data_IF_256169436261
#
_entry.id   IF_256169436261
#
_cell.length_a   1.000
_cell.length_b   1.000
_cell.length_c   1.000
_cell.angle_alpha   90.00
_cell.angle_beta   90.00
_cell.angle_gamma   90.00
#
_symmetry.space_group_name_H-M   'P 1'
#
loop_
_entity.id
_entity.type
_entity.pdbx_description
1 polymer ?
#
# COMPACT_ATOMS: atom_id res chain seq x y z
N UNK A 1 15.43 2.51 -6.43
CA UNK A 1 14.88 2.77 -7.75
C UNK A 1 14.48 1.68 -8.64
N UNK A 2 13.55 1.17 -8.53
CA UNK A 2 13.15 -0.23 -9.21
C UNK A 2 11.86 0.23 -10.58
N UNK A 3 11.79 -0.16 -11.67
CA UNK A 3 10.96 0.22 -12.73
C UNK A 3 10.64 -1.23 -13.18
N UNK A 4 9.11 -1.54 -13.06
CA UNK A 4 8.75 -2.49 -14.03
C UNK A 4 8.35 -2.36 -15.47
N UNK A 5 7.41 -2.80 -16.43
CA UNK A 5 7.30 -2.42 -17.38
C UNK A 5 5.91 -2.36 -18.14
N UNK A 6 5.11 -2.56 -19.21
CA UNK A 6 3.56 -2.62 -19.62
C UNK A 6 3.29 -4.07 -19.67
N UNK A 7 3.43 -4.61 -18.47
CA UNK A 7 3.80 -6.03 -18.43
C UNK A 7 2.74 -6.51 -16.85
N UNK A 8 1.74 -7.77 -16.06
CA UNK A 8 1.71 -7.76 -15.27
C UNK A 8 2.96 -8.26 -14.59
N UNK A 9 3.36 -7.53 -13.13
CA UNK A 9 4.93 -8.03 -12.80
C UNK A 9 4.91 -8.25 -11.10
N UNK A 10 5.41 -9.33 -10.59
CA UNK A 10 5.97 -8.27 -8.93
C UNK A 10 7.15 -8.16 -8.71
N UNK A 11 7.23 -6.62 -8.32
CA UNK A 11 8.01 -5.85 -7.83
C UNK A 11 8.22 -5.83 -6.67
N UNK A 12 9.59 -6.12 -6.21
CA UNK A 12 9.39 -6.21 -4.54
C UNK A 12 11.55 -5.44 -4.14
N UNK A 13 11.30 -4.41 -3.11
CA UNK A 13 12.47 -3.57 -3.32
C UNK A 13 13.22 -4.45 -2.38
N UNK A 14 14.51 -3.57 -1.53
CA UNK A 14 15.24 -4.17 -0.84
C UNK A 14 15.34 -3.52 1.09
N UNK A 15 15.80 -3.26 1.39
CA UNK A 15 16.18 -3.36 3.09
C UNK A 15 16.48 -1.50 3.39
N UNK A 16 16.48 -1.16 1.85
CA UNK A 16 16.56 0.73 1.90
C UNK A 16 15.31 1.38 1.38
N UNK A 17 15.05 2.59 1.79
CA UNK A 17 13.97 3.86 0.69
C UNK A 17 14.43 3.44 -0.50
N UNK A 18 13.16 3.35 -1.01
CA UNK A 18 13.13 2.91 -2.45
C UNK A 18 11.85 3.35 -3.39
N UNK A 19 11.70 3.76 -4.43
CA UNK A 19 10.76 4.04 -5.25
C UNK A 19 10.53 3.46 -6.50
N UNK A 20 9.41 2.51 -6.16
CA UNK A 20 9.17 1.48 -7.33
C UNK A 20 8.24 1.99 -7.93
N UNK A 21 8.40 1.72 -9.62
CA UNK A 21 7.07 2.30 -10.52
C UNK A 21 6.67 1.02 -10.91
N UNK A 22 5.08 0.31 -10.88
CA UNK A 22 4.63 -0.50 -11.96
C UNK A 22 4.61 -0.59 -13.14
N UNK A 23 4.14 0.53 -13.94
CA UNK A 23 3.40 1.32 -15.25
C UNK A 23 2.49 1.04 -15.82
N UNK A 24 2.28 0.05 -16.78
CA UNK A 24 1.29 -0.56 -17.00
C UNK A 24 1.19 -2.03 -16.83
N UNK A 25 -0.22 -2.55 -16.59
CA UNK A 25 -0.32 -4.43 -16.24
C UNK A 25 -0.65 -3.90 -14.89
N UNK A 26 -1.37 -4.95 -14.52
CA UNK A 26 -1.52 -5.63 -13.00
C UNK A 26 -0.75 -6.24 -12.38
N UNK A 27 0.19 -5.25 -11.29
CA UNK A 27 1.50 -4.96 -10.68
C UNK A 27 0.83 -5.94 -9.22
N UNK A 28 2.18 -6.51 -8.95
CA UNK A 28 2.23 -6.95 -7.38
C UNK A 28 3.66 -5.93 -6.59
N UNK A 29 3.22 -5.13 -5.73
CA UNK A 29 4.14 -4.24 -5.42
C UNK A 29 4.48 -4.20 -3.58
N UNK A 30 5.80 -4.83 -3.31
CA UNK A 30 5.72 -4.60 -2.12
C UNK A 30 7.46 -3.58 -2.07
N UNK A 31 7.42 -2.80 -0.77
CA UNK A 31 8.11 -2.00 -0.65
C UNK A 31 9.90 -2.86 0.12
N UNK A 32 9.34 -3.99 0.69
CA UNK A 32 10.73 -3.93 1.54
C UNK A 32 10.72 -3.27 2.98
N UNK A 33 11.96 -3.75 3.12
CA UNK A 33 12.10 -2.78 4.73
C UNK A 33 12.69 -1.36 3.95
N UNK A 34 12.38 -0.30 4.49
CA UNK A 34 12.59 1.12 4.05
C UNK A 34 11.15 1.94 4.42
N UNK A 35 11.11 2.97 3.61
CA UNK A 35 10.31 4.46 3.70
C UNK A 35 10.59 4.39 2.43
N UNK A 36 9.05 3.66 1.41
CA UNK A 36 9.51 3.39 0.11
C UNK A 36 7.69 4.68 -0.30
N UNK A 37 8.45 4.37 -1.67
CA UNK A 37 7.55 5.24 -2.56
C UNK A 37 6.65 4.15 -3.41
N UNK A 38 5.86 3.55 -3.54
CA UNK A 38 5.13 2.53 -4.36
C UNK A 38 4.39 3.70 -5.41
N UNK A 39 4.69 3.44 -6.50
CA UNK A 39 3.43 3.60 -7.75
C UNK A 39 3.25 2.96 -8.22
N UNK A 40 1.65 2.23 -8.61
CA UNK A 40 1.41 1.13 -9.58
C UNK A 40 1.07 1.49 -10.70
N UNK A 41 0.71 2.22 -11.40
CA UNK A 41 0.57 2.75 -12.57
C UNK A 41 -0.87 2.90 -12.72
N UNK A 42 -1.20 2.52 -14.18
CA UNK A 42 -2.13 2.05 -15.15
C UNK A 42 -2.18 0.50 -14.62
N UNK A 43 -3.23 -0.17 -14.24
CA UNK A 43 -3.66 -1.79 -13.80
C UNK A 43 -4.43 -1.49 -12.47
N UNK A 44 -5.10 -2.98 -12.23
CA UNK A 44 -5.07 -2.90 -10.90
C UNK A 44 -4.36 -3.51 -10.13
N UNK A 45 -3.88 -2.79 -9.34
CA UNK A 45 -2.48 -3.37 -8.77
C UNK A 45 -2.70 -3.99 -7.26
N UNK A 46 -1.46 -4.56 -6.65
CA UNK A 46 -1.68 -4.92 -5.44
C UNK A 46 -0.42 -4.78 -4.91
N UNK A 47 -0.96 -3.31 -3.60
CA UNK A 47 0.23 -3.18 -2.94
C UNK A 47 0.59 -4.02 -1.52
N UNK A 48 1.62 -4.73 -0.78
CA UNK A 48 2.34 -5.37 -0.25
C UNK A 48 2.59 -4.79 0.91
N UNK A 49 1.96 -5.15 2.01
CA UNK A 49 2.68 -4.70 3.41
C UNK A 49 2.93 -5.79 4.19
N UNK A 50 4.20 -6.13 5.02
CA UNK A 50 4.22 -6.88 5.95
C UNK A 50 4.77 -6.12 7.47
N UNK A 51 4.88 -6.63 8.67
CA UNK A 51 5.54 -6.40 9.79
C UNK A 51 6.78 -5.85 9.88
N UNK A 52 7.39 -4.62 9.75
CA UNK A 52 8.74 -4.01 10.01
C UNK A 52 8.99 -3.89 8.37
N UNK A 53 7.94 -3.63 7.58
CA UNK A 53 8.76 -3.07 6.50
C UNK A 53 8.70 -1.53 6.42
N UNK A 54 8.23 -0.56 7.48
CA UNK A 54 8.36 0.58 7.39
C UNK A 54 7.48 1.56 6.90
N UNK A 55 7.63 2.96 6.84
CA UNK A 55 6.41 4.19 6.83
C UNK A 55 6.43 4.39 5.45
N UNK A 56 5.66 3.50 4.58
CA UNK A 56 5.28 3.68 3.02
C UNK A 56 4.40 4.77 2.44
N UNK A 57 4.79 4.98 1.09
CA UNK A 57 3.15 6.33 0.67
C UNK A 57 3.22 4.62 -0.63
N UNK A 58 1.85 4.84 -0.69
CA UNK A 58 1.16 4.89 -2.35
C UNK A 58 0.80 6.05 -2.71
N UNK A 59 1.42 6.17 -3.82
CA UNK A 59 1.16 7.70 -4.14
C UNK A 59 -0.10 8.06 -5.37
N UNK A 60 -0.71 6.63 -5.98
CA UNK A 60 -1.50 6.42 -7.58
C UNK A 60 -2.37 5.92 -6.61
N UNK A 61 -2.76 5.52 -5.98
CA UNK A 61 -3.47 4.20 -5.40
C UNK A 61 -5.33 4.90 -5.60
N UNK A 62 -5.88 3.69 -6.87
CA UNK A 62 -6.82 3.97 -7.43
C UNK A 62 -8.04 3.29 -7.56
N UNK A 63 -8.99 3.19 -8.22
CA UNK A 63 -10.16 2.29 -8.29
C UNK A 63 -10.21 0.98 -8.83
N UNK A 64 -9.68 -0.16 -8.51
CA UNK A 64 -9.54 -1.31 -8.94
C UNK A 64 -8.02 -2.04 -8.13
N UNK A 65 -7.36 -1.22 -7.43
CA UNK A 65 -6.18 -1.43 -6.69
C UNK A 65 -6.73 -1.94 -5.45
N UNK A 66 -5.80 -3.06 -5.08
CA UNK A 66 -5.52 -3.51 -3.36
C UNK A 66 -4.79 -3.17 -2.70
N UNK A 67 -4.94 -2.80 -1.33
CA UNK A 67 -3.87 -3.13 -0.21
C UNK A 67 -3.64 -4.53 0.23
N UNK A 68 -2.93 -5.01 0.15
CA UNK A 68 -2.77 -6.41 0.68
C UNK A 68 -2.08 -6.08 2.42
N UNK A 69 -2.35 -6.44 3.11
CA UNK A 69 -2.25 -6.44 4.49
C UNK A 69 -2.22 -7.63 5.57
N UNK A 70 -2.49 -8.89 4.65
CA UNK A 70 -2.21 -10.17 4.91
C UNK A 70 -0.61 -10.58 5.86
N UNK A 71 -0.05 -9.74 5.59
CA UNK A 71 1.31 -9.88 6.23
C UNK A 71 1.49 -8.84 7.65
N UNK A 72 0.21 -7.98 7.96
CA UNK A 72 0.43 -7.20 9.25
C UNK A 72 -0.04 -7.39 10.09
N UNK A 73 0.85 -8.52 11.17
CA UNK A 73 -0.27 -8.69 12.15
C UNK A 73 -0.64 -8.27 13.01
N UNK A 74 -0.87 -7.16 13.63
CA UNK A 74 -1.58 -6.11 14.06
C UNK A 74 -2.87 -5.78 13.63
N UNK A 75 -3.11 -5.99 11.87
CA UNK A 75 -4.94 -5.64 11.75
C UNK A 75 -5.48 -6.99 11.63
N UNK A 76 -6.54 -7.49 12.45
CA UNK A 76 -7.26 -8.88 12.21
C UNK A 76 -8.37 -8.75 11.18
N UNK A 77 -8.90 -7.53 11.10
CA UNK A 77 -10.08 -7.81 9.45
C UNK A 77 -10.35 -6.17 9.45
N UNK A 78 -11.59 -6.15 8.86
CA UNK A 78 -11.91 -5.02 8.30
C UNK A 78 -12.58 -3.69 9.67
N UNK A 79 -13.61 -4.80 10.54
CA UNK A 79 -14.21 -3.97 11.45
C UNK A 79 -13.00 -3.64 12.21
N UNK A 80 -11.80 -3.96 12.94
CA UNK A 80 -10.15 -3.80 13.44
C UNK A 80 -9.70 -2.72 12.14
N UNK A 81 -9.30 -2.74 11.26
CA UNK A 81 -8.96 -2.43 10.29
C UNK A 81 -9.83 -0.44 10.34
N UNK A 82 -10.90 -0.46 10.28
CA UNK A 82 -11.58 0.48 10.32
C UNK A 82 -12.06 1.50 11.80
N UNK A 83 -11.87 0.56 12.62
CA UNK A 83 -12.20 1.08 13.95
C UNK A 83 -10.61 1.44 14.95
N UNK A 84 -9.87 1.01 14.26
CA UNK A 84 -8.13 1.35 14.94
C UNK A 84 -7.22 1.84 14.18
N UNK A 85 -7.15 1.60 13.02
CA UNK A 85 -6.25 1.95 11.81
C UNK A 85 -6.24 2.85 11.09
N UNK A 86 -7.14 2.75 10.76
CA UNK A 86 -7.56 4.42 9.51
C UNK A 86 -7.50 5.55 10.13
N UNK A 87 -6.89 6.69 9.51
CA UNK A 87 -7.37 7.58 9.77
C UNK A 87 -7.34 8.50 8.17
N UNK A 88 -8.27 9.90 8.50
CA UNK A 88 -8.23 10.66 7.11
C UNK A 88 -7.25 11.90 7.76
N UNK A 89 -6.19 12.47 6.87
CA UNK A 89 -5.34 13.15 7.28
C UNK A 89 -5.23 14.53 5.98
N UNK A 90 -5.78 15.73 6.50
CA UNK A 90 -5.77 16.00 4.87
C UNK A 90 -6.78 15.37 3.87
N UNK A 91 -5.87 15.42 2.66
CA UNK A 91 -6.24 14.14 1.35
C UNK A 91 -5.85 12.79 1.14
N UNK A 92 -4.67 12.80 2.73
CA UNK A 92 -4.68 11.51 2.59
C UNK A 92 -5.27 10.27 3.71
N UNK A 93 -5.29 9.07 3.06
CA UNK A 93 -5.71 8.23 4.22
C UNK A 93 -4.06 8.09 4.81
N UNK A 94 -4.19 7.36 6.24
CA UNK A 94 -3.07 6.68 6.86
C UNK A 94 -3.34 5.47 7.46
N UNK A 95 -2.70 4.46 7.71
CA UNK A 95 -3.17 3.08 7.67
C UNK A 95 -2.04 3.27 8.75
N UNK A 96 -2.27 3.39 10.00
CA UNK A 96 -1.19 3.13 11.14
C UNK A 96 -1.00 1.08 12.03
N UNK A 97 -0.21 0.81 11.52
CA UNK A 97 0.22 -0.36 12.20
C UNK A 97 0.17 -0.97 13.95
N UNK A 98 0.13 0.75 14.29
CA UNK A 98 0.34 0.38 15.91
C UNK A 98 1.77 0.39 16.11
N UNK A 99 2.43 0.14 15.09
CA UNK A 99 3.98 -0.78 15.76
C UNK A 99 5.14 0.55 15.23
N UNK A 100 4.74 1.77 15.10
CA UNK A 100 5.42 2.94 14.60
C UNK A 100 5.38 3.24 13.00
N UNK A 101 4.89 2.57 12.10
CA UNK A 101 4.96 2.47 11.14
C UNK A 101 3.86 2.83 10.51
N UNK A 102 3.38 3.60 9.28
CA UNK A 102 2.22 3.79 8.85
C UNK A 102 2.53 3.81 7.20
N UNK A 103 1.03 3.29 6.29
CA UNK A 103 1.05 3.92 5.08
C UNK A 103 0.41 5.00 4.48
N UNK A 104 0.72 5.43 3.74
CA UNK A 104 0.44 6.42 3.65
C UNK A 104 -0.59 6.24 1.53
N UNK A 105 -1.97 6.15 1.82
CA UNK A 105 -2.36 6.82 0.77
C UNK A 105 -2.39 7.80 0.25
N UNK A 106 -2.06 8.18 -0.24
CA UNK A 106 -1.63 9.73 -0.67
C UNK A 106 -3.16 10.21 -2.11
N UNK A 107 -3.84 11.29 -1.51
CA UNK A 107 -4.89 11.65 -2.30
C UNK A 107 -6.14 10.90 -2.45
N UNK A 108 -6.39 10.09 -1.26
CA UNK A 108 -7.72 9.64 -1.25
C UNK A 108 -8.26 9.72 0.01
N UNK A 109 -9.85 9.87 -0.15
CA UNK A 109 -10.65 9.70 0.47
C UNK A 109 -10.86 8.71 1.18
N UNK A 110 -10.87 8.96 2.82
CA UNK A 110 -11.20 7.49 3.78
C UNK A 110 -12.56 7.19 3.55
N UNK A 111 -13.79 7.93 2.66
CA UNK A 111 -15.11 7.22 2.40
C UNK A 111 -14.69 6.62 1.10
N UNK A 112 -14.23 6.24 0.40
CA UNK A 112 -14.10 5.94 -0.76
C UNK A 112 -13.38 4.50 -0.76
N UNK A 113 -12.87 4.19 0.49
CA UNK A 113 -12.63 2.58 0.90
C UNK A 113 -13.62 1.61 1.17
N UNK A 114 -13.55 0.80 0.79
CA UNK A 114 -14.14 -0.55 1.76
C UNK A 114 -13.75 -1.46 1.61
N UNK A 115 -14.40 -2.29 2.24
CA UNK A 115 -13.83 -4.20 2.41
C UNK A 115 -13.32 -4.52 0.92
N UNK A 116 -13.29 -4.04 -0.26
CA UNK A 116 -12.98 -4.74 -1.51
C UNK A 116 -11.86 -4.33 -1.64
N UNK A 117 -10.91 -3.42 -1.48
CA UNK A 117 -9.63 -1.98 -1.00
C UNK A 117 -8.82 -2.80 -0.36
N UNK A 118 -8.84 -4.27 0.40
CA UNK A 118 -7.96 -4.12 1.16
C UNK A 118 -7.47 -6.33 1.41
N UNK A 119 -7.31 -6.65 1.52
CA UNK A 119 -6.76 -8.10 1.88
C UNK A 119 -6.49 -8.14 3.31
N UNK A 120 -7.55 -9.16 3.79
CA UNK A 120 -7.06 -9.31 5.71
C UNK A 120 -7.02 -10.53 5.98
#
# INVERSE_FOLDING_TARGET
>A
MIEGTAASETLTGWGFADHIYGYEGNDTLNGGNGADVLVGGEGDDTFVFVDGDGGDIVSDFASGDVIDLTGVTAIVDFADLTANHLSQVGSDVIIDDLSGNTIVLQSVSLSNLGASEFLL
#
